data_IF_557217759172
#
_entry.id   IF_557217759172
#
_cell.length_a   1.000
_cell.length_b   1.000
_cell.length_c   1.000
_cell.angle_alpha   90.00
_cell.angle_beta   90.00
_cell.angle_gamma   90.00
#
_symmetry.space_group_name_H-M   'P 1'
#
loop_
_entity.id
_entity.type
_entity.pdbx_description
1 polymer ?
#
# COMPACT_ATOMS: atom_id res chain seq x y z
N UNK A 1 -17.91 -0.96 6.81
CA UNK A 1 -16.15 -0.63 7.01
C UNK A 1 -16.59 1.25 6.96
N UNK A 2 -16.12 1.16 8.44
CA UNK A 2 -15.84 3.50 8.17
C UNK A 2 -14.60 3.27 8.41
N UNK A 3 -14.18 4.56 7.86
CA UNK A 3 -12.61 4.91 7.94
C UNK A 3 -12.50 6.55 7.73
N UNK A 4 -12.05 6.97 9.15
CA UNK A 4 -11.98 8.44 9.12
C UNK A 4 -10.36 8.60 9.29
N UNK A 5 -10.66 9.98 9.27
CA UNK A 5 -9.35 10.65 8.80
C UNK A 5 -9.40 11.84 9.89
N UNK A 6 -8.19 12.08 10.58
CA UNK A 6 -7.78 13.20 11.57
C UNK A 6 -6.97 14.16 10.29
N UNK A 7 -6.82 15.37 9.90
CA UNK A 7 -6.18 15.59 9.49
C UNK A 7 -6.17 17.29 9.20
N UNK A 8 -5.41 17.91 9.07
CA UNK A 8 -5.05 19.72 9.00
C UNK A 8 -5.05 19.99 7.53
N UNK A 9 -5.39 19.05 6.27
CA UNK A 9 -5.67 19.30 5.37
C UNK A 9 -6.79 18.58 4.20
N UNK A 10 -8.08 18.86 5.00
CA UNK A 10 -9.40 18.05 4.70
C UNK A 10 -9.54 17.80 3.26
N UNK A 11 -9.70 19.11 2.68
CA UNK A 11 -9.79 19.04 0.74
C UNK A 11 -8.74 18.14 -0.16
N UNK A 12 -7.39 18.02 0.68
CA UNK A 12 -6.72 17.45 0.54
C UNK A 12 -7.31 15.75 0.36
N UNK A 13 -7.55 15.11 1.35
CA UNK A 13 -8.42 13.68 1.26
C UNK A 13 -9.54 13.84 0.93
N UNK A 14 -10.49 14.43 0.98
CA UNK A 14 -11.35 15.02 0.04
C UNK A 14 -11.31 14.27 -1.66
N UNK A 15 -10.28 15.35 -2.22
CA UNK A 15 -9.36 15.37 -3.22
C UNK A 15 -9.17 13.90 -4.18
N UNK A 16 -8.60 13.28 -2.30
CA UNK A 16 -7.79 12.01 -3.00
C UNK A 16 -9.19 11.09 -2.87
N UNK A 17 -10.29 10.92 -2.09
CA UNK A 17 -11.48 9.82 -2.39
C UNK A 17 -12.38 10.13 -3.71
N UNK A 18 -12.65 11.45 -3.97
CA UNK A 18 -13.36 11.45 -4.75
C UNK A 18 -13.06 11.25 -6.44
N UNK A 19 -11.51 11.61 -6.52
CA UNK A 19 -10.79 11.43 -7.71
C UNK A 19 -9.55 10.18 -8.34
N UNK A 20 -9.54 9.26 -7.50
CA UNK A 20 -8.70 7.68 -7.34
C UNK A 20 -9.63 7.25 -8.01
N UNK A 21 -9.66 6.12 -8.47
CA UNK A 21 -10.56 5.51 -9.36
C UNK A 21 -10.73 4.69 -8.05
N UNK A 22 -10.08 3.97 -7.67
CA UNK A 22 -10.02 2.85 -6.49
C UNK A 22 -10.83 3.36 -5.26
N UNK A 23 -10.56 4.37 -5.20
CA UNK A 23 -11.75 5.12 -3.86
C UNK A 23 -13.03 5.15 -4.15
N UNK A 24 -13.10 5.99 -5.69
CA UNK A 24 -14.32 6.33 -6.34
C UNK A 24 -14.98 5.21 -6.38
N UNK A 25 -14.70 3.64 -6.57
CA UNK A 25 -15.41 2.58 -6.89
C UNK A 25 -15.56 2.13 -5.13
N UNK A 26 -14.55 2.45 -4.55
CA UNK A 26 -14.88 1.85 -3.30
C UNK A 26 -15.91 2.69 -2.41
N UNK A 27 -16.38 4.08 -2.77
CA UNK A 27 -16.82 4.42 -2.32
C UNK A 27 -18.54 4.35 -3.01
N UNK A 28 -18.48 4.35 -4.00
CA UNK A 28 -20.23 3.96 -5.16
C UNK A 28 -20.56 2.70 -5.15
N UNK A 29 -19.56 1.72 -4.89
CA UNK A 29 -20.16 0.28 -4.83
C UNK A 29 -19.86 -0.69 -3.57
N UNK A 30 -19.16 -0.41 -2.82
CA UNK A 30 -19.29 -0.54 -1.02
C UNK A 30 -20.22 -0.29 -0.29
N UNK A 31 -20.00 -0.47 0.75
CA UNK A 31 -20.59 -0.31 2.16
C UNK A 31 -19.26 0.86 2.86
N UNK A 32 -18.52 1.05 1.83
CA UNK A 32 -17.12 2.16 2.80
C UNK A 32 -17.64 3.09 2.88
N UNK A 33 -17.46 3.88 4.57
CA UNK A 33 -17.72 5.33 4.02
C UNK A 33 -16.66 6.12 4.75
N UNK A 34 -16.36 7.26 4.19
CA UNK A 34 -15.19 7.89 4.53
C UNK A 34 -15.84 9.38 5.21
N UNK A 35 -15.03 9.33 6.15
CA UNK A 35 -15.33 10.75 7.12
C UNK A 35 -14.31 11.45 7.12
N UNK A 36 -14.13 12.66 6.73
CA UNK A 36 -12.73 13.49 7.14
C UNK A 36 -13.24 14.48 8.49
N UNK A 37 -12.24 14.49 9.65
CA UNK A 37 -12.25 15.37 10.00
C UNK A 37 -11.03 16.11 10.78
N UNK A 38 -11.33 17.72 10.37
CA UNK A 38 -10.06 18.74 10.83
C UNK A 38 -9.63 19.41 11.88
N UNK A 39 -8.42 18.52 12.34
CA UNK A 39 -8.43 18.74 13.43
C UNK A 39 -8.39 20.02 14.00
N UNK A 40 -8.40 21.53 13.00
CA UNK A 40 -8.45 22.68 13.11
C UNK A 40 -9.47 23.23 14.44
N UNK A 41 -10.65 22.54 14.03
CA UNK A 41 -12.10 22.35 14.62
C UNK A 41 -11.84 22.17 16.22
N UNK A 42 -11.31 21.48 16.52
CA UNK A 42 -10.87 20.93 18.13
C UNK A 42 -9.80 21.84 18.85
N UNK A 43 -9.50 23.01 18.05
CA UNK A 43 -8.40 24.03 18.36
C UNK A 43 -9.25 25.42 19.45
N UNK A 44 -9.15 25.09 20.60
CA UNK A 44 -9.87 25.79 21.55
C UNK A 44 -9.50 27.06 21.69
N UNK A 45 -8.26 27.77 21.36
CA UNK A 45 -7.38 29.38 21.47
C UNK A 45 -8.20 30.09 20.27
N UNK A 46 -8.22 31.16 20.52
CA UNK A 46 -8.77 32.54 19.35
C UNK A 46 -7.95 32.02 17.77
N UNK A 47 -6.89 31.41 18.21
CA UNK A 47 -6.22 31.33 17.04
C UNK A 47 -6.53 30.09 16.56
N UNK A 48 -7.02 29.20 16.54
CA UNK A 48 -6.76 27.51 16.20
C UNK A 48 -5.65 27.14 16.36
N UNK A 49 -4.55 27.42 17.27
CA UNK A 49 -3.55 26.97 16.96
C UNK A 49 -3.60 25.68 17.27
N UNK A 50 -2.83 24.27 16.27
CA UNK A 50 -3.08 23.12 16.62
C UNK A 50 -1.44 22.62 16.63
N UNK A 51 -0.76 23.44 16.54
CA UNK A 51 0.65 23.16 16.36
C UNK A 51 1.35 24.16 17.21
N UNK A 52 2.46 23.47 18.22
CA UNK A 52 3.53 24.28 18.83
C UNK A 52 4.81 23.89 19.02
N UNK A 53 5.94 24.07 19.34
CA UNK A 53 7.59 24.15 19.63
C UNK A 53 7.68 22.83 20.20
N UNK A 54 8.09 21.93 20.09
CA UNK A 54 8.68 20.66 20.45
C UNK A 54 9.48 20.92 22.00
N UNK A 55 8.99 20.78 23.42
CA UNK A 55 10.28 21.01 24.00
C UNK A 55 11.34 20.07 23.77
N UNK A 56 12.63 20.96 24.66
CA UNK A 56 14.02 20.00 24.35
C UNK A 56 14.62 20.58 23.53
N UNK A 57 15.38 20.06 22.84
CA UNK A 57 16.04 20.14 21.32
C UNK A 57 15.75 19.61 20.17
N UNK A 58 15.11 20.39 19.78
CA UNK A 58 14.05 20.10 18.13
C UNK A 58 14.10 21.55 17.55
N UNK A 59 13.97 21.56 16.10
CA UNK A 59 13.58 22.40 14.90
C UNK A 59 12.28 22.14 14.47
N UNK A 60 11.48 23.41 14.54
CA UNK A 60 9.89 23.10 13.92
C UNK A 60 9.02 22.88 14.96
N UNK A 61 7.66 22.34 14.16
CA UNK A 61 6.46 22.30 15.28
C UNK A 61 6.20 20.82 15.80
N UNK A 62 5.21 20.65 16.56
CA UNK A 62 4.59 19.41 16.42
C UNK A 62 3.04 19.43 16.68
N UNK A 63 1.63 18.61 16.41
CA UNK A 63 0.50 18.85 16.68
C UNK A 63 0.26 18.68 18.14
N UNK A 64 0.02 19.71 19.12
CA UNK A 64 -0.47 19.58 20.37
C UNK A 64 -1.30 18.92 20.65
N UNK A 65 -1.10 18.04 21.70
CA UNK A 65 -1.94 16.60 22.66
C UNK A 65 -3.35 16.85 22.30
N UNK A 66 -3.38 18.08 23.34
CA UNK A 66 -4.50 18.12 23.41
C UNK A 66 -6.03 18.42 22.78
N UNK A 67 -5.59 19.18 21.52
CA UNK A 67 -6.11 19.34 20.24
C UNK A 67 -6.60 17.85 19.61
N UNK A 68 -5.38 17.04 19.48
CA UNK A 68 -5.13 15.83 18.67
C UNK A 68 -6.17 14.99 19.77
N UNK A 69 -6.10 15.00 20.81
CA UNK A 69 -6.93 14.13 21.43
C UNK A 69 -8.62 14.38 21.72
N UNK A 70 -8.38 15.64 21.70
CA UNK A 70 -9.97 15.85 22.03
C UNK A 70 -10.72 15.46 20.52
N UNK A 71 -9.69 15.53 18.69
CA UNK A 71 -10.46 15.32 17.89
C UNK A 71 -10.65 13.51 17.82
N UNK A 72 -9.82 13.28 18.29
CA UNK A 72 -9.63 11.65 18.27
C UNK A 72 -11.12 10.81 19.27
N UNK A 73 -11.24 11.81 20.48
CA UNK A 73 -12.38 11.32 21.18
C UNK A 73 -13.25 11.90 20.31
N UNK A 74 -13.55 12.50 19.83
CA UNK A 74 -14.74 12.88 18.94
C UNK A 74 -15.24 11.56 17.63
N UNK A 75 -13.87 11.45 16.66
CA UNK A 75 -13.32 10.44 16.21
C UNK A 75 -14.10 9.31 16.40
N UNK A 76 -14.25 8.98 17.50
CA UNK A 76 -14.18 7.22 18.22
C UNK A 76 -15.57 7.50 18.65
N UNK A 77 -16.66 8.72 18.72
CA UNK A 77 -17.79 8.65 18.60
C UNK A 77 -18.70 7.70 17.80
N UNK A 78 -19.93 7.31 17.81
CA UNK A 78 -20.47 5.93 17.45
C UNK A 78 -19.71 5.03 16.84
N UNK A 79 -18.32 4.56 16.98
CA UNK A 79 -17.59 3.67 16.56
C UNK A 79 -18.00 2.58 17.90
N UNK A 80 -17.60 1.37 17.59
CA UNK A 80 -17.58 1.04 18.70
C UNK A 80 -16.36 0.39 19.09
N UNK A 81 -15.60 -0.12 18.45
CA UNK A 81 -13.88 -0.57 18.93
C UNK A 81 -12.87 0.02 17.41
N UNK A 82 -12.35 1.38 17.21
CA UNK A 82 -12.00 1.25 15.90
C UNK A 82 -10.40 1.41 15.95
N UNK A 83 -9.67 0.83 15.20
CA UNK A 83 -8.47 0.48 15.14
C UNK A 83 -7.76 1.39 14.85
N UNK A 84 -7.07 2.49 15.42
CA UNK A 84 -6.62 3.85 15.57
C UNK A 84 -4.78 3.66 14.43
N UNK A 85 -4.94 4.07 13.34
CA UNK A 85 -3.45 3.92 12.98
C UNK A 85 -2.33 5.53 13.09
N UNK A 86 -1.70 5.57 12.95
CA UNK A 86 -0.86 6.33 12.99
C UNK A 86 0.79 6.34 11.73
N UNK A 87 0.47 7.04 10.81
CA UNK A 87 1.50 7.19 9.99
C UNK A 87 2.60 7.28 10.16
N UNK A 88 3.88 6.94 10.32
CA UNK A 88 4.97 7.41 11.13
C UNK A 88 6.37 6.63 10.50
N UNK A 89 7.17 7.08 10.22
CA UNK A 89 8.32 6.29 9.83
C UNK A 89 8.97 5.55 10.53
N UNK A 90 9.03 5.85 12.01
CA UNK A 90 9.08 5.16 13.09
C UNK A 90 8.64 3.81 13.39
N UNK A 91 7.43 3.70 12.56
CA UNK A 91 6.72 2.67 12.51
C UNK A 91 6.41 1.02 12.03
N UNK A 92 5.91 -0.05 12.25
CA UNK A 92 6.60 -1.24 11.13
C UNK A 92 5.96 -0.57 10.08
N UNK A 93 7.50 -0.85 9.42
CA UNK A 93 7.32 -0.98 7.77
C UNK A 93 5.67 -2.02 7.60
N UNK A 94 5.02 -1.76 6.24
CA UNK A 94 3.64 -2.03 6.11
C UNK A 94 3.86 -3.10 4.90
N UNK A 95 3.72 -4.23 5.44
CA UNK A 95 3.60 -5.45 4.35
C UNK A 95 2.16 -5.91 3.91
N UNK A 96 2.39 -7.41 3.34
CA UNK A 96 1.13 -7.87 3.02
C UNK A 96 0.55 -8.63 3.68
N UNK A 97 1.27 -8.75 5.18
CA UNK A 97 0.67 -9.91 6.44
C UNK A 97 -0.01 -8.79 7.01
N UNK A 98 0.64 -7.36 7.32
CA UNK A 98 -0.54 -6.50 7.61
C UNK A 98 -1.29 -6.07 7.19
N UNK A 99 -1.66 -5.50 5.86
CA UNK A 99 -2.34 -5.19 4.95
C UNK A 99 -3.87 -6.46 5.64
N UNK A 100 -3.71 -7.71 5.16
CA UNK A 100 -4.59 -8.68 5.33
C UNK A 100 -5.57 -8.59 7.28
N UNK A 101 -4.74 -8.49 8.07
CA UNK A 101 -5.20 -7.97 9.22
C UNK A 101 -5.73 -6.69 9.39
N UNK A 102 -5.48 -5.75 8.64
CA UNK A 102 -6.10 -4.36 8.40
C UNK A 102 -7.65 -4.68 7.57
N UNK A 103 -7.84 -5.25 6.74
CA UNK A 103 -8.62 -5.65 5.75
C UNK A 103 -9.88 -6.39 6.99
N UNK A 104 -9.57 -6.49 7.70
CA UNK A 104 -10.55 -7.38 8.95
C UNK A 104 -11.04 -6.56 9.78
N UNK A 105 -10.74 -5.41 9.78
CA UNK A 105 -11.20 -3.72 10.59
C UNK A 105 -12.34 -3.16 9.87
N UNK A 106 -13.52 -3.30 10.60
CA UNK A 106 -14.67 -2.79 10.60
C UNK A 106 -14.73 -1.30 10.61
N UNK A 107 -13.46 -0.74 11.66
CA UNK A 107 -13.86 0.62 11.51
C UNK A 107 -12.24 1.21 12.15
N UNK A 108 -11.81 2.26 10.95
CA UNK A 108 -9.92 2.81 10.98
C UNK A 108 -10.33 3.55 10.95
N UNK A 109 -9.13 4.82 12.21
CA UNK A 109 -8.87 6.26 11.80
C UNK A 109 -7.58 6.11 11.89
N UNK A 110 -7.39 7.17 10.68
CA UNK A 110 -5.93 7.22 10.19
C UNK A 110 -5.59 8.95 10.99
N UNK A 111 -4.98 9.16 11.62
CA UNK A 111 -4.10 10.01 12.61
C UNK A 111 -3.24 10.64 11.33
N UNK A 112 -3.41 11.59 10.47
CA UNK A 112 -2.34 12.41 9.20
C UNK A 112 -1.38 13.25 9.80
N UNK A 113 -0.27 13.12 10.56
CA UNK A 113 0.63 13.43 11.22
C UNK A 113 0.82 14.93 10.02
N UNK A 114 1.79 15.84 10.38
CA UNK A 114 1.95 17.07 9.84
C UNK A 114 3.49 17.61 10.56
N UNK A 115 4.06 18.34 10.23
CA UNK A 115 5.16 19.31 10.81
C UNK A 115 6.60 18.40 11.22
N UNK A 116 6.97 18.40 12.08
CA UNK A 116 7.68 17.67 12.96
C UNK A 116 6.79 16.48 13.37
N UNK A 117 5.66 16.02 13.46
CA UNK A 117 4.76 15.31 13.76
C UNK A 117 3.87 15.41 14.71
N UNK A 118 3.55 14.50 15.76
CA UNK A 118 3.14 14.36 16.77
C UNK A 118 3.58 14.56 18.16
N UNK A 119 2.98 15.13 19.44
CA UNK A 119 3.17 14.79 21.08
C UNK A 119 2.95 13.32 21.05
N UNK A 120 4.13 12.41 21.33
CA UNK A 120 3.99 11.30 22.11
C UNK A 120 3.59 10.93 22.38
N UNK A 121 2.40 11.53 23.03
CA UNK A 121 1.49 10.85 24.57
C UNK A 121 0.25 10.48 23.83
N UNK A 122 0.33 10.73 22.56
CA UNK A 122 -0.78 10.30 21.54
C UNK A 122 -0.86 8.86 21.21
N UNK A 123 0.74 7.98 21.41
CA UNK A 123 1.09 6.83 21.20
C UNK A 123 0.17 5.81 22.06
N UNK A 124 0.04 6.13 23.18
CA UNK A 124 -0.86 5.20 24.32
C UNK A 124 -2.58 5.68 23.74
N UNK A 125 -2.87 5.86 22.80
CA UNK A 125 -4.40 6.24 22.27
C UNK A 125 -4.60 5.11 21.26
N UNK A 126 -3.13 5.33 20.05
CA UNK A 126 -3.27 4.42 19.10
C UNK A 126 -3.34 2.63 19.10
N UNK A 127 -3.36 2.27 18.14
CA UNK A 127 -3.42 0.62 18.23
C UNK A 127 -2.05 0.12 17.31
N UNK A 128 -0.98 1.32 16.14
CA UNK A 128 -0.21 0.67 15.49
C UNK A 128 0.17 2.09 14.99
N UNK A 129 1.90 2.25 15.09
CA UNK A 129 2.46 2.79 14.56
C UNK A 129 3.04 2.67 13.17
N UNK A 130 2.42 3.15 11.74
CA UNK A 130 2.92 2.23 10.30
C UNK A 130 3.74 3.12 9.94
N UNK A 131 4.57 2.59 9.26
CA UNK A 131 6.15 3.34 7.94
C UNK A 131 5.69 2.70 6.71
N UNK A 132 5.53 3.53 5.71
CA UNK A 132 5.70 3.03 4.56
C UNK A 132 6.56 2.68 3.64
N UNK A 133 8.05 2.96 4.45
CA UNK A 133 9.34 2.73 4.21
C UNK A 133 10.42 3.68 4.72
N UNK A 134 11.71 3.34 4.53
CA UNK A 134 12.81 3.86 5.08
C UNK A 134 13.47 5.54 4.41
N UNK A 135 12.00 6.15 4.54
CA UNK A 135 12.19 7.66 3.44
C UNK A 135 11.14 8.44 4.31
N UNK A 136 11.63 9.73 4.10
CA UNK A 136 10.42 10.90 5.04
C UNK A 136 9.67 11.41 4.15
N UNK A 137 8.74 11.69 4.45
CA UNK A 137 7.48 13.03 3.06
C UNK A 137 6.82 13.83 4.32
N UNK A 138 6.73 14.78 4.05
CA UNK A 138 5.88 15.96 5.09
C UNK A 138 4.42 15.41 5.09
N UNK A 139 3.60 14.52 4.48
CA UNK A 139 2.55 14.66 5.04
C UNK A 139 2.02 13.04 5.17
N UNK A 140 1.22 13.11 6.79
CA UNK A 140 0.75 11.72 6.98
C UNK A 140 -0.43 11.37 6.38
N UNK A 141 -1.38 12.89 5.08
CA UNK A 141 -2.38 12.06 4.50
C UNK A 141 -1.57 11.15 3.51
N UNK A 142 -1.01 11.51 2.71
CA UNK A 142 -0.35 10.77 1.63
C UNK A 142 -0.16 9.16 2.20
N UNK A 143 0.93 9.19 3.65
CA UNK A 143 0.56 7.99 4.03
C UNK A 143 -0.36 7.32 4.70
N UNK A 144 -1.13 7.82 4.66
CA UNK A 144 -2.41 7.28 5.56
C UNK A 144 -3.07 6.14 4.05
N UNK A 145 -3.49 7.52 2.81
CA UNK A 145 -3.73 6.66 1.31
C UNK A 145 -3.13 5.44 1.30
N UNK A 146 -1.42 5.86 1.27
CA UNK A 146 -0.50 4.39 0.79
C UNK A 146 -0.89 3.26 1.64
N UNK A 147 -1.34 3.39 2.46
CA UNK A 147 -2.17 2.07 3.79
C UNK A 147 -3.05 1.92 3.09
N UNK A 148 -4.07 2.70 3.20
CA UNK A 148 -5.45 2.52 2.81
C UNK A 148 -5.64 2.13 1.41
N UNK A 149 -5.03 2.49 -0.12
CA UNK A 149 -4.90 1.74 -0.80
C UNK A 149 -4.78 0.41 -1.16
N UNK A 150 -3.99 0.05 -0.17
CA UNK A 150 -3.54 -1.60 -0.16
C UNK A 150 -4.58 -2.68 0.75
N UNK A 151 -5.45 -1.67 1.49
CA UNK A 151 -6.25 -2.25 2.47
C UNK A 151 -7.56 -2.27 1.67
N UNK A 152 -8.20 -1.17 1.09
CA UNK A 152 -9.06 -1.28 -0.26
C UNK A 152 -9.28 -2.40 -1.51
N UNK A 153 -7.93 -2.53 -1.78
CA UNK A 153 -7.49 -3.55 -2.86
C UNK A 153 -7.75 -4.93 -2.13
N UNK A 154 -8.00 -5.18 -1.31
CA UNK A 154 -8.46 -6.30 -0.31
C UNK A 154 -9.03 -6.78 0.11
N UNK A 155 -9.94 -5.09 -0.01
CA UNK A 155 -11.51 -5.46 1.09
C UNK A 155 -12.37 -5.78 0.15
N UNK A 156 -12.85 -5.26 -0.73
CA UNK A 156 -14.40 -5.84 -2.13
C UNK A 156 -13.76 -5.73 -3.30
N UNK A 157 -13.88 -7.33 -3.90
CA UNK A 157 -14.12 -7.17 -5.12
C UNK A 157 -14.64 -6.45 -6.14
N UNK A 158 -15.56 -5.96 -5.81
CA UNK A 158 -16.21 -4.75 -6.38
C UNK A 158 -15.41 -3.25 -6.40
N UNK A 159 -13.92 -3.69 -5.69
CA UNK A 159 -13.05 -2.50 -6.04
C UNK A 159 -11.89 -2.86 -7.39
N UNK A 160 -11.57 -4.36 -6.86
CA UNK A 160 -10.46 -4.97 -7.98
C UNK A 160 -10.92 -6.38 -7.88
N UNK A 161 -11.16 -6.49 -9.07
CA UNK A 161 -11.34 -8.30 -9.16
C UNK A 161 -10.38 -9.22 -8.75
N UNK A 162 -10.88 -10.81 -8.05
CA UNK A 162 -10.24 -11.10 -7.18
C UNK A 162 -9.20 -11.55 -8.58
N UNK A 163 -9.35 -11.91 -9.16
CA UNK A 163 -8.31 -12.65 -10.25
C UNK A 163 -7.15 -11.72 -10.25
N UNK A 164 -7.39 -10.37 -10.97
CA UNK A 164 -6.11 -9.58 -10.53
C UNK A 164 -5.05 -9.67 -9.38
N UNK A 165 -5.41 -10.17 -8.23
CA UNK A 165 -5.19 -9.95 -7.05
C UNK A 165 -4.39 -11.41 -6.82
N UNK A 166 -4.38 -12.28 -7.49
CA UNK A 166 -4.02 -13.56 -7.67
C UNK A 166 -2.95 -13.66 -8.60
N UNK A 167 -2.81 -12.56 -9.42
CA UNK A 167 -1.68 -12.65 -10.79
C UNK A 167 -1.05 -10.92 -10.24
N UNK A 168 -1.40 -10.84 -8.84
CA UNK A 168 -0.10 -9.18 -8.52
C UNK A 168 1.11 -9.77 -7.72
N UNK A 169 2.04 -8.68 -8.03
CA UNK A 169 3.37 -8.97 -7.36
C UNK A 169 3.37 -9.71 -5.71
N UNK A 170 3.85 -10.32 -5.58
CA UNK A 170 4.05 -10.82 -4.12
C UNK A 170 2.78 -11.93 -4.09
N UNK A 171 2.46 -12.11 -5.13
CA UNK A 171 1.04 -13.24 -5.26
C UNK A 171 1.01 -13.72 -6.79
N UNK A 172 1.82 -14.37 -7.35
CA UNK A 172 1.61 -14.28 -9.11
C UNK A 172 1.63 -15.90 -8.67
N UNK A 173 0.41 -16.20 -10.26
CA UNK A 173 0.38 -17.82 -10.47
C UNK A 173 -0.07 -18.31 -9.43
N UNK A 174 -0.36 -18.11 -8.70
CA UNK A 174 -0.48 -19.27 -7.29
C UNK A 174 0.08 -19.06 -6.14
N UNK A 175 1.13 -18.69 -6.44
CA UNK A 175 2.45 -18.59 -5.68
C UNK A 175 2.82 -16.95 -4.60
N UNK A 176 3.11 -17.72 -3.86
CA UNK A 176 3.60 -16.42 -2.90
C UNK A 176 4.92 -15.82 -3.27
N UNK A 177 5.32 -14.69 -3.07
CA UNK A 177 6.88 -13.79 -2.86
C UNK A 177 7.45 -13.86 -4.07
N UNK A 178 6.50 -14.41 -5.08
CA UNK A 178 7.11 -14.36 -6.64
C UNK A 178 6.42 -12.45 -6.88
N UNK A 179 7.57 -11.94 -8.03
CA UNK A 179 7.05 -10.93 -8.68
C UNK A 179 6.38 -11.25 -9.84
N UNK A 180 5.29 -10.12 -10.43
CA UNK A 180 4.78 -10.14 -11.80
C UNK A 180 5.97 -10.53 -12.75
N UNK A 181 5.48 -10.85 -14.12
CA UNK A 181 6.11 -11.26 -15.18
C UNK A 181 6.13 -10.22 -15.98
N UNK A 182 7.07 -9.37 -17.09
CA UNK A 182 6.95 -8.85 -17.81
C UNK A 182 5.24 -8.49 -18.86
N UNK A 183 5.07 -7.70 -18.73
CA UNK A 183 3.60 -7.83 -19.01
C UNK A 183 3.77 -6.53 -20.43
N UNK A 184 3.17 -7.04 -21.76
CA UNK A 184 3.29 -6.58 -22.78
C UNK A 184 1.72 -6.52 -23.56
N UNK A 185 2.01 -5.16 -24.29
CA UNK A 185 0.52 -4.24 -25.31
C UNK A 185 0.65 -4.53 -26.32
N UNK A 186 -0.20 -4.16 -27.04
CA UNK A 186 -0.30 -3.67 -28.60
C UNK A 186 0.52 -2.52 -28.93
N UNK A 187 1.11 -2.06 -30.07
CA UNK A 187 1.61 -3.05 -31.21
C UNK A 187 2.45 -4.24 -30.34
N UNK A 188 2.76 -4.97 -31.42
CA UNK A 188 3.39 -6.51 -31.20
C UNK A 188 5.14 -6.36 -31.84
N UNK A 189 5.00 -5.24 -32.53
CA UNK A 189 6.46 -4.72 -32.92
C UNK A 189 6.12 -3.05 -33.27
N UNK A 190 7.66 -2.12 -32.24
CA UNK A 190 7.70 -1.12 -32.83
C UNK A 190 9.16 -0.46 -32.69
N UNK A 191 9.43 -0.15 -34.09
CA UNK A 191 10.99 0.86 -33.96
C UNK A 191 10.89 1.56 -33.48
N UNK A 192 12.10 2.04 -32.32
CA UNK A 192 13.04 3.14 -31.89
C UNK A 192 14.25 2.87 -32.49
N UNK A 193 14.27 4.31 -33.15
CA UNK A 193 15.72 4.83 -33.69
C UNK A 193 16.61 4.07 -34.35
N UNK A 194 14.81 3.19 -35.27
CA UNK A 194 16.33 2.22 -36.57
C UNK A 194 16.26 0.23 -35.80
N UNK A 195 15.71 0.37 -34.38
CA UNK A 195 16.05 -0.92 -33.63
C UNK A 195 14.34 -1.46 -33.35
N UNK A 196 14.34 -2.68 -33.55
CA UNK A 196 12.95 -3.07 -34.16
C UNK A 196 13.18 -3.68 -32.47
N UNK A 197 11.95 -3.48 -31.73
CA UNK A 197 11.47 -3.81 -29.86
C UNK A 197 10.38 -4.87 -30.59
N UNK A 198 10.56 -6.10 -29.81
CA UNK A 198 9.45 -6.97 -30.56
C UNK A 198 8.70 -7.78 -28.90
N UNK A 199 7.62 -7.85 -28.81
CA UNK A 199 6.65 -8.72 -28.03
C UNK A 199 7.24 -10.11 -28.12
N UNK A 200 7.58 -10.97 -27.27
CA UNK A 200 8.27 -12.28 -26.98
C UNK A 200 6.65 -13.16 -27.77
N UNK A 201 7.47 -14.14 -29.08
CA UNK A 201 6.28 -14.42 -30.22
C UNK A 201 6.07 -15.59 -29.15
N UNK A 202 6.09 -15.98 -28.29
CA UNK A 202 5.82 -17.25 -27.34
C UNK A 202 4.48 -16.97 -26.66
N UNK A 203 3.97 -15.99 -26.23
CA UNK A 203 3.13 -14.74 -26.13
C UNK A 203 1.62 -14.71 -27.32
N UNK A 204 2.47 -14.95 -28.14
CA UNK A 204 1.37 -15.03 -29.49
C UNK A 204 0.61 -16.76 -30.11
N UNK A 205 1.67 -17.59 -29.14
CA UNK A 205 1.83 -18.66 -30.15
C UNK A 205 0.22 -19.76 -29.55
N UNK A 206 -0.91 -19.27 -29.30
CA UNK A 206 -2.08 -19.73 -28.86
C UNK A 206 -1.63 -21.08 -27.81
N UNK A 207 -0.81 -21.53 -27.50
CA UNK A 207 -0.48 -22.32 -26.37
C UNK A 207 -0.77 -22.20 -24.89
N UNK A 208 -1.89 -21.96 -24.04
CA UNK A 208 -1.49 -21.75 -23.10
C UNK A 208 -0.57 -22.22 -21.94
N UNK A 209 -0.64 -23.81 -22.25
CA UNK A 209 0.50 -24.02 -21.00
C UNK A 209 1.89 -23.29 -21.40
N UNK A 210 2.12 -23.62 -22.51
CA UNK A 210 3.92 -22.95 -22.85
C UNK A 210 3.79 -21.21 -22.53
N UNK A 211 3.00 -20.47 -22.66
CA UNK A 211 3.03 -19.30 -21.85
C UNK A 211 2.60 -19.25 -20.17
N UNK A 212 2.19 -19.89 -19.72
CA UNK A 212 2.40 -20.30 -18.46
C UNK A 212 3.58 -20.58 -17.72
N UNK A 213 4.29 -21.54 -18.52
CA UNK A 213 5.43 -21.79 -18.13
C UNK A 213 6.61 -20.86 -19.08
N UNK A 214 6.05 -20.28 -19.51
CA UNK A 214 7.26 -18.99 -19.99
C UNK A 214 7.30 -18.08 -18.80
N UNK A 215 6.07 -17.43 -18.67
CA UNK A 215 5.57 -16.45 -17.61
C UNK A 215 6.07 -16.86 -16.20
N UNK A 216 5.76 -18.20 -15.77
CA UNK A 216 6.23 -18.36 -14.60
C UNK A 216 7.86 -18.51 -14.51
N UNK A 217 8.64 -18.76 -15.29
CA UNK A 217 10.35 -18.92 -15.08
C UNK A 217 10.61 -17.47 -15.57
N UNK A 218 9.98 -16.35 -16.55
CA UNK A 218 10.31 -15.14 -16.43
C UNK A 218 10.21 -14.40 -15.34
N UNK A 219 8.85 -14.58 -14.52
CA UNK A 219 8.73 -14.26 -13.11
C UNK A 219 9.81 -14.45 -11.74
N UNK A 220 10.30 -15.82 -12.30
CA UNK A 220 11.32 -16.45 -11.02
C UNK A 220 12.33 -15.94 -11.46
N UNK A 221 12.44 -15.75 -12.50
CA UNK A 221 14.15 -14.72 -12.95
C UNK A 221 14.38 -13.49 -12.37
N UNK A 222 12.64 -12.51 -12.84
CA UNK A 222 12.96 -11.17 -12.06
C UNK A 222 12.76 -11.21 -10.70
N UNK A 223 12.57 -12.38 -9.70
CA UNK A 223 12.45 -12.20 -8.64
C UNK A 223 13.77 -12.92 -7.91
N UNK A 224 14.77 -13.23 -8.83
CA UNK A 224 16.08 -13.64 -8.11
C UNK A 224 16.72 -12.04 -8.30
N UNK A 225 17.03 -11.64 -9.45
CA UNK A 225 17.46 -10.14 -9.82
C UNK A 225 17.11 -9.33 -8.76
N UNK A 226 15.55 -8.86 -8.53
CA UNK A 226 15.05 -7.73 -8.05
C UNK A 226 15.08 -8.15 -6.46
N UNK A 227 14.21 -9.17 -5.91
CA UNK A 227 14.30 -9.35 -4.55
C UNK A 227 14.65 -10.46 -4.82
N UNK A 228 16.14 -10.84 -3.98
CA UNK A 228 16.66 -12.51 -3.74
C UNK A 228 16.15 -13.04 -2.44
N UNK A 229 15.85 -11.83 -1.43
CA UNK A 229 15.46 -12.31 -0.23
C UNK A 229 13.95 -13.37 -0.18
N UNK A 230 12.98 -12.21 -1.27
CA UNK A 230 11.74 -13.13 -1.66
C UNK A 230 11.98 -14.35 -2.41
N UNK A 231 12.71 -14.66 -3.65
CA UNK A 231 13.44 -16.05 -4.16
C UNK A 231 14.00 -16.97 -2.84
N UNK A 232 14.72 -16.65 -2.11
CA UNK A 232 14.60 -17.70 -1.00
C UNK A 232 13.63 -17.90 -0.06
N UNK A 233 12.76 -17.32 0.06
CA UNK A 233 11.26 -17.77 0.87
C UNK A 233 10.19 -18.34 -0.03
N UNK A 234 10.17 -18.10 -1.63
CA UNK A 234 9.74 -18.65 -2.44
C UNK A 234 10.36 -20.05 -2.46
N UNK A 235 11.67 -20.49 -2.63
CA UNK A 235 11.98 -21.57 -2.75
C UNK A 235 12.08 -22.38 -1.55
N UNK A 236 12.28 -22.00 -0.40
CA UNK A 236 11.34 -22.66 0.90
C UNK A 236 10.22 -22.99 1.26
N UNK A 237 9.32 -22.69 0.85
CA UNK A 237 7.88 -22.85 0.57
C UNK A 237 7.51 -24.05 -0.68
N UNK A 238 8.09 -23.52 -2.10
CA UNK A 238 7.43 -24.16 -2.95
C UNK A 238 8.50 -24.87 -4.19
N UNK A 239 9.87 -24.96 -3.79
CA UNK A 239 10.92 -26.02 -4.45
C UNK A 239 10.32 -27.88 -4.68
N UNK A 240 9.54 -28.26 -3.61
CA UNK A 240 9.29 -29.53 -4.16
C UNK A 240 8.03 -29.37 -4.98
N UNK A 241 7.56 -27.97 -5.25
CA UNK A 241 6.20 -27.90 -6.12
C UNK A 241 6.07 -27.54 -7.03
N UNK A 242 7.35 -27.22 -7.59
CA UNK A 242 7.31 -26.34 -8.79
C UNK A 242 8.06 -27.52 -9.99
N UNK A 243 7.90 -27.40 -11.01
CA UNK A 243 8.99 -27.90 -12.09
C UNK A 243 9.99 -27.82 -12.17
N UNK A 244 11.32 -28.96 -11.90
CA UNK A 244 12.57 -28.52 -11.85
C UNK A 244 12.83 -27.78 -13.11
N UNK A 245 12.32 -28.04 -14.47
CA UNK A 245 12.90 -27.86 -15.25
C UNK A 245 12.47 -26.02 -15.50
N UNK A 246 11.37 -25.99 -14.91
CA UNK A 246 11.15 -24.29 -15.10
C UNK A 246 12.09 -23.59 -14.18
N UNK A 247 12.18 -24.11 -13.25
CA UNK A 247 13.23 -23.39 -12.36
C UNK A 247 14.65 -23.38 -12.79
N UNK A 248 15.19 -24.51 -13.01
CA UNK A 248 16.27 -24.52 -13.92
C UNK A 248 16.26 -23.83 -15.13
N UNK A 249 15.71 -23.26 -15.60
CA UNK A 249 15.69 -22.07 -17.06
C UNK A 249 15.31 -20.59 -16.09
N UNK A 250 14.57 -20.96 -15.29
CA UNK A 250 14.92 -19.55 -14.83
C UNK A 250 15.96 -18.98 -14.22
N UNK A 251 16.55 -20.20 -13.59
CA UNK A 251 18.50 -19.84 -13.20
C UNK A 251 18.80 -19.68 -13.94
N UNK A 252 18.77 -20.21 -15.21
CA UNK A 252 20.24 -20.06 -15.51
C UNK A 252 20.40 -18.34 -17.10
N UNK A 253 18.91 -18.11 -16.97
CA UNK A 253 18.48 -17.08 -17.53
C UNK A 253 18.86 -15.86 -16.35
N UNK A 254 18.75 -16.04 -15.24
CA UNK A 254 18.93 -14.83 -14.54
C UNK A 254 20.75 -14.91 -14.37
N UNK A 255 21.77 -15.86 -14.98
CA UNK A 255 23.24 -16.11 -14.85
C UNK A 255 23.39 -15.28 -15.65
N UNK A 256 23.04 -15.48 -17.18
CA UNK A 256 23.36 -15.05 -18.48
C UNK A 256 22.91 -14.10 -18.86
N UNK A 257 23.19 -12.59 -18.48
CA UNK A 257 22.61 -11.03 -19.13
C UNK A 257 22.11 -11.36 -20.97
N UNK A 258 20.91 -11.52 -21.24
CA UNK A 258 20.37 -11.07 -22.14
C UNK A 258 20.95 -10.03 -22.73
#
# INVERSE_FOLDING_TARGET
MIIKFLTIFPQLVHSLIDNLSSMKRAKKRTNIEFQVINIRDFAQDKHKQIDDYAYGIGKGMILKFDVLYRTLEEAKKNLKNPYIILPSPRGKIINKKMVKELVCKEELIFICPNYEGVDDRILRFINEEISIGDYVISSGELASFVILEAIIRYKDEKVVNRDNLIDDSFNYMGFDFLLEAMQYTRPREFTVNGISIKVPSILFSGNHQKIKEFLLAESIEITIHKKPGLFKSFLNKYEKKIDKKILFEAVMNSVIPS
#
